data_IF_678851413093
#
_entry.id   IF_678851413093
#
_cell.length_a   1.000
_cell.length_b   1.000
_cell.length_c   1.000
_cell.angle_alpha   90.00
_cell.angle_beta   90.00
_cell.angle_gamma   90.00
#
_symmetry.space_group_name_H-M   'P 1'
#
loop_
_entity.id
_entity.type
_entity.pdbx_description
1 polymer ?
#
# COMPACT_ATOMS: atom_id res chain seq x y z
N UNK A 1 33.53 14.07 24.63
CA UNK A 1 33.22 14.14 23.19
C UNK A 1 31.93 13.43 22.75
N UNK A 2 30.78 14.53 23.71
CA UNK A 2 29.24 14.29 23.36
C UNK A 2 28.61 15.46 23.22
N UNK A 3 29.18 16.15 22.47
CA UNK A 3 28.77 17.63 21.39
C UNK A 3 27.45 17.79 20.51
N UNK A 4 27.51 15.86 19.62
CA UNK A 4 26.68 15.81 18.63
C UNK A 4 25.48 15.34 18.38
N UNK A 5 24.83 15.28 19.86
CA UNK A 5 23.37 14.99 19.80
C UNK A 5 22.43 16.00 19.53
N UNK A 6 22.42 17.07 19.66
CA UNK A 6 21.59 18.16 19.50
C UNK A 6 21.69 18.76 17.74
N UNK A 7 22.39 18.44 16.57
CA UNK A 7 22.64 18.93 15.74
C UNK A 7 21.38 18.14 14.85
N UNK A 8 20.54 17.14 15.06
CA UNK A 8 19.78 16.18 13.80
C UNK A 8 18.20 17.31 13.89
N UNK A 9 18.02 18.12 14.26
CA UNK A 9 17.12 18.52 14.02
C UNK A 9 17.55 20.21 12.92
N UNK A 10 18.70 20.50 12.97
CA UNK A 10 19.01 21.67 12.00
C UNK A 10 19.47 21.08 10.80
N UNK A 11 19.69 20.28 10.50
CA UNK A 11 20.17 19.51 9.43
C UNK A 11 18.73 19.20 8.15
N UNK A 12 17.46 19.33 8.89
CA UNK A 12 16.55 19.48 8.38
C UNK A 12 15.83 20.72 7.88
N UNK A 13 16.20 21.88 8.47
CA UNK A 13 16.37 23.44 8.36
C UNK A 13 17.05 23.73 7.33
N UNK A 14 18.01 23.32 7.09
CA UNK A 14 19.36 23.62 5.49
C UNK A 14 18.54 23.01 4.18
N UNK A 15 17.50 21.81 4.13
CA UNK A 15 17.37 21.62 2.92
C UNK A 15 18.53 20.18 2.47
N UNK A 16 19.42 19.62 3.51
CA UNK A 16 20.82 18.96 2.70
C UNK A 16 19.96 17.33 2.44
N UNK A 17 20.09 17.02 1.56
CA UNK A 17 19.69 15.71 1.48
C UNK A 17 20.11 14.47 2.60
N UNK A 18 19.30 13.96 3.28
CA UNK A 18 19.70 12.96 4.37
C UNK A 18 19.44 11.43 4.03
N UNK A 19 19.92 10.53 4.74
CA UNK A 19 19.78 8.90 4.67
C UNK A 19 19.24 8.63 5.85
N UNK A 20 18.28 7.41 5.98
CA UNK A 20 18.56 6.78 7.49
C UNK A 20 19.29 5.51 7.21
N UNK A 21 20.45 5.34 8.53
CA UNK A 21 21.62 4.35 8.47
C UNK A 21 21.39 3.80 9.44
N UNK A 22 21.29 2.59 9.37
CA UNK A 22 21.06 1.62 10.67
C UNK A 22 22.65 1.19 11.26
N UNK A 23 22.52 1.57 12.85
CA UNK A 23 23.74 1.44 13.51
C UNK A 23 24.32 -0.19 13.10
N UNK A 24 23.38 -1.03 13.48
CA UNK A 24 23.84 -2.70 13.10
C UNK A 24 22.71 -2.88 11.96
N UNK A 25 23.61 -3.45 11.16
CA UNK A 25 22.68 -4.12 10.02
C UNK A 25 21.93 -4.72 9.88
N UNK A 26 20.79 -4.94 9.44
CA UNK A 26 19.55 -5.62 9.05
C UNK A 26 19.74 -7.13 8.57
N UNK A 27 21.15 -7.37 7.40
CA UNK A 27 22.03 -8.40 7.37
C UNK A 27 22.21 -9.06 8.43
N UNK A 28 22.60 -8.95 9.22
CA UNK A 28 23.48 -9.21 10.49
C UNK A 28 22.43 -9.39 11.61
N UNK A 29 21.04 -9.27 11.59
CA UNK A 29 19.83 -9.19 12.33
C UNK A 29 19.43 -8.04 13.27
N UNK A 30 20.29 -7.12 12.95
CA UNK A 30 20.00 -5.79 13.57
C UNK A 30 18.46 -5.36 13.24
N UNK A 31 18.13 -4.95 14.81
CA UNK A 31 16.13 -3.96 14.50
C UNK A 31 16.40 -2.98 13.78
N UNK A 32 14.88 -2.94 13.41
CA UNK A 32 14.21 -1.58 12.57
C UNK A 32 13.67 -0.84 13.75
N UNK A 33 14.52 -0.64 14.85
CA UNK A 33 14.12 0.56 16.13
C UNK A 33 15.14 1.60 16.19
N UNK A 34 14.02 2.31 16.49
CA UNK A 34 14.64 3.87 16.96
C UNK A 34 16.06 4.13 16.93
N UNK A 35 16.42 3.17 17.99
CA UNK A 35 17.44 3.08 18.94
C UNK A 35 18.93 3.14 18.10
N UNK A 36 18.40 2.49 16.67
CA UNK A 36 19.15 1.58 15.75
C UNK A 36 19.38 2.24 14.68
N UNK A 37 18.59 3.16 14.77
CA UNK A 37 18.73 4.29 13.54
C UNK A 37 19.12 5.85 13.75
N UNK A 38 19.81 5.76 12.74
CA UNK A 38 20.33 7.31 12.88
C UNK A 38 20.44 8.22 11.14
N UNK A 39 19.80 9.24 11.17
CA UNK A 39 19.52 9.96 10.19
C UNK A 39 20.93 11.32 9.96
N UNK A 40 21.76 10.83 8.95
CA UNK A 40 23.13 11.19 8.42
C UNK A 40 23.08 12.08 7.20
N UNK A 41 23.79 12.64 7.10
CA UNK A 41 24.16 13.86 5.59
C UNK A 41 24.80 12.48 4.45
N UNK A 42 24.08 12.32 3.00
CA UNK A 42 25.05 11.58 2.16
C UNK A 42 26.72 11.23 2.91
N UNK A 43 27.22 12.42 3.04
CA UNK A 43 28.87 12.67 3.26
C UNK A 43 28.68 11.66 4.48
N UNK A 44 28.15 11.88 5.60
CA UNK A 44 28.50 11.15 7.24
C UNK A 44 28.04 10.01 7.13
N UNK A 45 26.79 9.70 6.28
CA UNK A 45 26.37 8.09 5.56
C UNK A 45 27.52 7.09 4.89
N UNK A 46 28.49 7.83 4.35
CA UNK A 46 29.70 6.84 3.55
C UNK A 46 30.72 7.19 4.96
N UNK A 47 30.69 7.86 5.51
CA UNK A 47 31.76 8.24 6.56
C UNK A 47 31.51 6.63 7.46
N UNK A 48 29.94 6.59 8.44
CA UNK A 48 29.71 5.44 9.20
C UNK A 48 30.14 4.27 8.45
N UNK A 49 29.99 4.00 7.05
CA UNK A 49 30.58 2.36 6.70
C UNK A 49 31.67 1.92 6.71
N UNK A 50 32.67 2.77 7.10
CA UNK A 50 34.08 2.30 7.06
C UNK A 50 34.01 1.93 8.63
N UNK A 51 34.23 2.50 9.51
CA UNK A 51 33.67 2.18 10.90
C UNK A 51 32.82 0.73 11.06
N UNK A 52 32.19 0.98 10.54
CA UNK A 52 31.15 -0.48 10.64
C UNK A 52 31.80 -1.55 9.55
N UNK A 53 32.40 -1.55 8.22
CA UNK A 53 32.92 -2.28 7.54
C UNK A 53 34.41 -3.14 8.99
N UNK A 54 35.05 -2.42 9.35
CA UNK A 54 36.14 -2.74 10.50
C UNK A 54 35.89 -3.62 11.42
N UNK A 55 34.27 -3.10 11.91
CA UNK A 55 33.85 -4.35 13.06
C UNK A 55 33.34 -5.10 12.80
N UNK A 56 32.50 -5.22 11.56
CA UNK A 56 31.76 -6.49 10.92
C UNK A 56 32.26 -7.21 9.82
N UNK A 57 32.98 -6.61 9.02
CA UNK A 57 33.45 -7.05 7.81
C UNK A 57 32.62 -7.45 6.93
N UNK A 58 31.68 -6.93 6.40
CA UNK A 58 31.04 -6.97 5.71
C UNK A 58 31.12 -6.42 4.81
N UNK A 59 30.65 -7.82 3.75
CA UNK A 59 30.82 -7.48 1.85
C UNK A 59 30.09 -6.41 1.44
N UNK A 60 28.85 -5.71 2.20
CA UNK A 60 28.23 -5.21 1.57
C UNK A 60 28.58 -3.76 1.69
N UNK A 61 29.31 -3.66 3.29
CA UNK A 61 30.04 -2.41 3.58
C UNK A 61 31.40 -2.16 2.70
N UNK A 62 32.25 -2.99 2.68
CA UNK A 62 33.04 -2.64 1.47
C UNK A 62 32.92 -2.13 0.24
N UNK A 63 31.54 -3.00 -0.37
CA UNK A 63 30.92 -2.53 -1.42
C UNK A 63 30.53 -1.36 -1.55
N UNK A 64 29.78 -0.89 -0.49
CA UNK A 64 29.25 0.04 -0.42
C UNK A 64 30.82 1.22 -0.71
N UNK A 65 31.61 1.12 0.00
CA UNK A 65 32.93 2.33 0.25
C UNK A 65 33.48 2.11 -1.21
N UNK A 66 33.43 0.93 -1.79
CA UNK A 66 34.36 1.29 -3.43
C UNK A 66 33.31 2.03 -4.35
N UNK A 67 31.84 1.67 -4.11
CA UNK A 67 31.09 2.47 -5.19
C UNK A 67 31.16 3.65 -5.02
N UNK A 68 31.54 4.48 -3.70
CA UNK A 68 31.40 5.76 -3.21
C UNK A 68 32.59 6.26 -2.85
N UNK A 69 33.88 5.63 -3.10
CA UNK A 69 34.99 6.06 -3.00
C UNK A 69 35.33 7.36 -4.28
N UNK A 70 35.87 8.35 -4.34
CA UNK A 70 35.87 8.88 -5.74
C UNK A 70 35.15 9.75 -6.39
N UNK A 71 34.28 9.20 -6.21
CA UNK A 71 33.25 9.67 -6.89
C UNK A 71 32.51 11.29 -6.64
N UNK A 72 32.03 12.00 -8.50
CA UNK A 72 31.45 13.00 -7.90
C UNK A 72 29.72 12.94 -8.05
N UNK A 73 29.20 13.83 -7.30
CA UNK A 73 27.51 13.57 -7.29
C UNK A 73 26.49 13.27 -8.71
N UNK A 74 27.53 13.98 -10.02
CA UNK A 74 26.83 13.69 -11.06
C UNK A 74 27.39 12.31 -11.68
N UNK A 75 28.28 11.54 -11.09
CA UNK A 75 28.22 10.32 -11.49
C UNK A 75 27.91 9.44 -10.69
N UNK A 76 27.12 9.70 -9.25
CA UNK A 76 26.06 9.07 -8.41
C UNK A 76 24.80 9.06 -9.76
N UNK A 77 24.02 10.29 -9.31
CA UNK A 77 22.98 10.57 -10.68
C UNK A 77 22.87 9.13 -11.72
N UNK A 78 24.02 9.89 -12.64
CA UNK A 78 24.03 8.83 -13.55
C UNK A 78 24.33 7.39 -13.37
N UNK A 79 24.77 6.57 -12.47
CA UNK A 79 24.02 5.57 -12.43
C UNK A 79 23.15 4.62 -11.76
N UNK A 80 22.11 5.82 -11.18
CA UNK A 80 21.52 5.73 -10.56
C UNK A 80 20.19 5.28 -11.73
N UNK A 81 20.42 6.69 -12.87
CA UNK A 81 19.77 6.61 -14.46
C UNK A 81 19.77 4.98 -14.52
N UNK A 82 21.48 4.83 -15.08
CA UNK A 82 21.50 3.73 -15.83
C UNK A 82 20.87 2.38 -15.01
N UNK A 83 21.58 2.40 -14.24
CA UNK A 83 20.85 1.38 -13.05
C UNK A 83 19.35 0.81 -13.46
N UNK A 84 18.33 2.23 -13.20
CA UNK A 84 16.95 2.72 -13.57
C UNK A 84 16.99 1.79 -15.15
N UNK A 85 16.97 2.50 -15.90
CA UNK A 85 17.18 2.09 -17.60
C UNK A 85 17.31 0.21 -17.75
N UNK A 86 18.49 -0.32 -16.83
CA UNK A 86 18.66 -1.33 -17.12
C UNK A 86 17.59 -2.15 -16.23
N UNK A 87 17.16 -2.19 -15.05
CA UNK A 87 16.17 -2.67 -14.55
C UNK A 87 14.75 -2.18 -15.42
N UNK A 88 14.33 -1.06 -16.17
CA UNK A 88 13.26 -0.87 -16.98
C UNK A 88 13.51 -2.10 -18.05
N UNK A 89 14.72 -2.17 -18.67
CA UNK A 89 14.72 -3.42 -20.19
C UNK A 89 14.41 -4.45 -19.54
N UNK A 90 15.48 -5.22 -18.83
CA UNK A 90 15.06 -6.48 -18.01
C UNK A 90 13.66 -6.86 -17.33
N UNK A 91 13.13 -5.51 -17.18
CA UNK A 91 11.45 -5.60 -15.85
C UNK A 91 12.05 -6.73 -14.58
N UNK A 92 13.30 -5.94 -13.96
CA UNK A 92 13.42 -6.58 -12.61
C UNK A 92 12.95 -5.30 -11.60
N UNK A 93 12.81 -6.18 -10.38
CA UNK A 93 13.18 -5.27 -9.31
C UNK A 93 11.33 -4.53 -9.46
N UNK A 94 11.65 -3.51 -9.16
CA UNK A 94 10.29 -2.62 -9.72
C UNK A 94 9.73 -2.68 -10.66
N UNK A 95 10.04 -3.18 -11.88
CA UNK A 95 9.61 -2.60 -13.02
C UNK A 95 8.84 -4.64 -13.57
N UNK A 96 9.18 -5.51 -13.02
CA UNK A 96 8.73 -6.70 -12.65
C UNK A 96 7.07 -6.52 -12.50
N UNK A 97 6.48 -7.08 -13.53
CA UNK A 97 5.19 -7.10 -13.06
C UNK A 97 4.74 -8.33 -12.31
N UNK A 98 5.04 -9.65 -12.44
CA UNK A 98 4.61 -10.39 -11.71
C UNK A 98 4.71 -10.14 -9.88
N UNK A 99 5.79 -9.39 -9.55
CA UNK A 99 6.19 -8.97 -8.63
C UNK A 99 5.53 -8.22 -8.24
N UNK A 100 5.38 -7.05 -9.02
CA UNK A 100 3.97 -5.87 -7.99
C UNK A 100 2.91 -6.29 -8.28
N UNK A 101 2.42 -7.14 -8.93
CA UNK A 101 0.82 -7.95 -8.44
C UNK A 101 0.80 -8.29 -7.12
N UNK A 102 1.87 -9.69 -7.17
CA UNK A 102 1.77 -10.22 -5.58
C UNK A 102 2.16 -9.19 -4.96
N UNK A 103 2.93 -8.02 -4.64
CA UNK A 103 3.19 -6.94 -3.20
C UNK A 103 1.49 -5.67 -3.72
N UNK A 104 1.00 -6.02 -4.33
CA UNK A 104 -0.34 -5.73 -4.58
C UNK A 104 -0.36 -3.87 -5.50
N UNK A 105 1.31 -3.68 -5.37
CA UNK A 105 1.55 -2.23 -6.10
C UNK A 105 0.80 -2.04 -7.59
N UNK A 106 0.93 -3.28 -8.51
CA UNK A 106 0.48 -2.83 -9.98
C UNK A 106 -0.94 -3.76 -9.71
N UNK A 107 -1.89 -3.68 -10.31
CA UNK A 107 -3.01 -4.59 -10.35
C UNK A 107 -4.33 -4.09 -9.18
N UNK A 108 -4.41 -2.33 -9.39
CA UNK A 108 -6.05 -2.30 -9.01
C UNK A 108 -7.05 -2.65 -8.76
N UNK A 109 -6.75 -3.80 -10.38
CA UNK A 109 -8.30 -4.56 -10.29
C UNK A 109 -8.50 -5.85 -9.26
N UNK A 110 -7.19 -6.12 -9.08
CA UNK A 110 -7.51 -8.14 -8.12
C UNK A 110 -7.25 -7.47 -7.03
N UNK A 111 -8.42 -7.23 -5.75
CA UNK A 111 -8.28 -7.50 -4.50
C UNK A 111 -7.83 -8.81 -3.92
N UNK A 112 -6.10 -8.25 -3.49
CA UNK A 112 -5.66 -9.09 -2.42
C UNK A 112 -6.67 -9.46 -1.10
N UNK A 113 -6.38 -10.60 -0.55
CA UNK A 113 -6.98 -10.89 0.75
C UNK A 113 -6.54 -9.54 1.66
N UNK A 114 -4.85 -9.20 1.86
CA UNK A 114 -4.87 -8.08 2.95
C UNK A 114 -5.72 -7.08 2.70
N UNK A 115 -6.28 -6.62 0.98
CA UNK A 115 -6.74 -4.84 0.87
C UNK A 115 -8.33 -5.07 1.25
N UNK A 116 -8.93 -6.51 1.10
CA UNK A 116 -10.32 -6.97 1.25
C UNK A 116 -10.14 -6.39 2.55
N UNK A 117 -9.50 -7.05 3.75
CA UNK A 117 -9.21 -6.73 5.02
C UNK A 117 -9.04 -5.38 5.32
N UNK A 118 -8.53 -4.34 4.91
CA UNK A 118 -8.24 -3.06 4.64
C UNK A 118 -9.42 -2.56 4.53
N UNK A 119 -10.25 -2.96 3.19
CA UNK A 119 -11.37 -2.14 3.17
C UNK A 119 -12.25 -2.55 4.33
N UNK A 120 -12.82 -3.81 4.57
CA UNK A 120 -13.37 -4.27 5.74
C UNK A 120 -13.49 -3.90 6.51
N UNK A 121 -12.53 -2.98 7.54
CA UNK A 121 -11.98 -2.57 8.65
C UNK A 121 -12.32 -0.62 8.65
N UNK A 122 -12.67 -0.28 7.27
CA UNK A 122 -13.21 0.70 7.02
C UNK A 122 -14.60 1.00 7.00
N UNK A 123 -15.20 -0.25 6.40
CA UNK A 123 -16.90 -0.45 6.30
C UNK A 123 -17.36 0.44 7.82
N UNK A 124 -18.42 0.59 7.55
CA UNK A 124 -19.54 1.20 8.79
C UNK A 124 -19.51 0.14 9.46
N UNK A 125 -20.26 0.18 10.38
CA UNK A 125 -20.76 -1.09 11.31
C UNK A 125 -21.65 -1.39 10.75
N UNK A 126 -23.07 -0.57 10.63
CA UNK A 126 -24.14 -0.89 9.69
C UNK A 126 -23.92 -1.87 8.62
N UNK A 127 -23.15 -1.33 7.46
CA UNK A 127 -22.85 -2.26 6.47
C UNK A 127 -22.24 -3.30 6.92
N UNK A 128 -20.89 -3.96 7.95
CA UNK A 128 -20.66 -5.13 8.40
C UNK A 128 -21.93 -5.79 8.85
N UNK A 129 -22.91 -5.55 9.83
CA UNK A 129 -24.08 -6.08 9.82
C UNK A 129 -24.94 -6.45 8.70
N UNK A 130 -25.24 -5.07 7.73
CA UNK A 130 -25.97 -5.91 6.64
C UNK A 130 -25.17 -6.97 5.69
N UNK A 131 -24.29 -6.96 5.67
CA UNK A 131 -23.24 -8.60 4.80
C UNK A 131 -23.15 -9.50 5.56
N UNK A 132 -23.12 -9.59 6.94
CA UNK A 132 -23.30 -10.54 8.00
C UNK A 132 -24.60 -11.31 8.23
N UNK A 133 -25.70 -10.30 7.40
CA UNK A 133 -27.23 -10.79 7.80
C UNK A 133 -27.85 -11.25 6.36
N UNK A 134 -28.94 -12.21 6.28
CA UNK A 134 -29.40 -12.38 5.24
C UNK A 134 -30.23 -10.88 4.46
N UNK A 135 -29.21 -10.85 3.01
CA UNK A 135 -30.39 -9.74 2.39
C UNK A 135 -31.38 -9.81 1.47
N UNK A 136 -32.42 -9.55 1.54
CA UNK A 136 -33.52 -9.85 0.03
C UNK A 136 -33.54 -8.23 -1.06
N UNK A 137 -32.69 -8.43 -2.03
CA UNK A 137 -32.59 -7.39 -3.31
C UNK A 137 -33.52 -7.13 -3.31
N UNK A 138 -34.76 -6.38 -4.21
CA UNK A 138 -36.05 -6.26 -4.83
C UNK A 138 -35.85 -5.19 -5.71
N UNK A 139 -36.20 -5.35 -7.00
CA UNK A 139 -36.03 -4.34 -7.94
C UNK A 139 -37.40 -4.41 -8.45
N UNK A 140 -37.78 -2.98 -8.82
CA UNK A 140 -39.45 -2.71 -9.55
C UNK A 140 -39.38 -2.99 -10.91
N UNK A 141 -38.51 -3.73 -11.19
CA UNK A 141 -38.41 -4.03 -12.75
C UNK A 141 -38.43 -5.64 -12.70
N UNK A 142 -38.31 -6.36 -11.68
CA UNK A 142 -37.83 -8.15 -11.43
C UNK A 142 -39.01 -8.18 -10.94
N UNK A 143 -39.52 -9.76 -11.51
CA UNK A 143 -40.51 -10.31 -10.65
C UNK A 143 -40.14 -10.90 -9.38
N UNK A 144 -38.72 -11.24 -9.42
CA UNK A 144 -38.29 -11.99 -8.57
C UNK A 144 -37.43 -11.53 -7.69
N UNK A 145 -37.35 -11.81 -6.18
CA UNK A 145 -35.73 -10.78 -5.43
C UNK A 145 -34.44 -11.64 -5.37
N UNK A 146 -33.65 -10.98 -5.65
CA UNK A 146 -32.22 -11.56 -5.30
C UNK A 146 -31.89 -11.28 -3.95
N UNK A 147 -31.98 -12.95 -3.24
CA UNK A 147 -31.17 -12.72 -2.26
C UNK A 147 -29.39 -13.60 -2.02
N UNK A 148 -29.02 -12.50 -0.89
CA UNK A 148 -27.80 -12.67 -0.76
C UNK A 148 -27.69 -13.15 0.51
N UNK A 149 -27.42 -14.33 0.83
CA UNK A 149 -27.10 -15.18 1.95
C UNK A 149 -25.91 -14.54 3.18
N UNK A 150 -25.45 -14.44 4.18
CA UNK A 150 -25.12 -14.59 5.09
C UNK A 150 -23.80 -14.75 5.12
N UNK A 151 -22.84 -13.58 4.73
CA UNK A 151 -20.78 -14.04 4.57
C UNK A 151 -20.88 -14.45 3.34
N UNK A 152 -21.82 -14.40 2.08
CA UNK A 152 -21.73 -14.76 0.77
C UNK A 152 -21.13 -13.50 0.09
N UNK A 153 -21.18 -12.41 0.50
CA UNK A 153 -20.76 -11.14 0.58
C UNK A 153 -19.43 -10.48 1.32
N UNK A 154 -18.30 -10.02 0.95
CA UNK A 154 -17.60 -9.77 1.92
C UNK A 154 -17.16 -8.23 1.73
N UNK A 155 -17.95 -7.31 0.36
CA UNK A 155 -17.80 -6.47 0.14
C UNK A 155 -18.87 -5.78 -0.18
N UNK A 156 -19.23 -4.30 0.11
CA UNK A 156 -20.49 -4.08 -1.33
C UNK A 156 -20.11 -4.08 -3.12
N UNK A 157 -18.63 -3.93 -3.07
CA UNK A 157 -18.39 -3.97 -4.73
C UNK A 157 -18.78 -5.30 -4.95
N UNK A 158 -18.91 -6.76 -4.28
CA UNK A 158 -19.92 -7.81 -4.53
C UNK A 158 -20.67 -7.94 -4.41
N UNK A 159 -21.33 -7.41 -3.53
CA UNK A 159 -23.24 -7.08 -3.90
C UNK A 159 -23.37 -6.27 -5.29
N UNK A 160 -23.03 -5.60 -5.14
CA UNK A 160 -23.22 -4.91 -6.81
C UNK A 160 -23.20 -5.70 -7.99
N UNK A 161 -21.57 -7.08 -8.28
CA UNK A 161 -21.62 -7.57 -9.12
C UNK A 161 -22.54 -8.51 -9.17
N UNK A 162 -23.09 -9.15 -8.31
CA UNK A 162 -24.07 -10.05 -7.82
C UNK A 162 -25.24 -9.85 -8.30
N UNK A 163 -25.87 -8.33 -8.01
CA UNK A 163 -27.07 -7.36 -8.92
C UNK A 163 -26.84 -6.96 -9.78
N UNK A 164 -26.15 -6.86 -10.72
CA UNK A 164 -25.28 -6.14 -11.95
C UNK A 164 -25.98 -7.78 -12.66
N UNK A 165 -25.37 -9.05 -12.61
CA UNK A 165 -26.23 -10.37 -13.00
C UNK A 165 -27.67 -10.34 -13.40
N UNK A 166 -27.91 -9.39 -12.89
CA UNK A 166 -29.93 -9.67 -12.75
C UNK A 166 -30.10 -8.79 -13.59
N UNK A 167 -29.27 -7.53 -13.37
CA UNK A 167 -30.28 -6.16 -14.34
C UNK A 167 -28.76 -4.97 -13.84
N UNK A 168 -28.51 -4.42 -15.16
CA UNK A 168 -27.29 -4.01 -15.38
C UNK A 168 -27.62 -2.29 -14.50
N UNK A 169 -26.92 -1.95 -13.83
CA UNK A 169 -26.74 -0.66 -13.40
C UNK A 169 -26.66 0.08 -15.06
N UNK A 170 -27.24 1.36 -15.06
CA UNK A 170 -27.07 2.26 -16.08
C UNK A 170 -25.47 2.47 -16.21
N UNK A 171 -25.33 3.63 -17.33
CA UNK A 171 -24.01 4.34 -17.30
C UNK A 171 -23.55 5.13 -16.79
N UNK A 172 -23.48 4.61 -15.30
CA UNK A 172 -23.08 5.08 -13.72
C UNK A 172 -21.82 4.48 -13.48
N UNK A 173 -20.84 5.43 -12.81
CA UNK A 173 -19.15 5.12 -12.40
C UNK A 173 -19.65 4.08 -11.13
N UNK A 174 -18.57 2.66 -10.99
CA UNK A 174 -18.52 2.34 -10.40
C UNK A 174 -18.63 2.29 -8.52
N UNK A 175 -18.00 3.56 -8.63
CA UNK A 175 -17.83 4.24 -7.38
C UNK A 175 -19.37 5.10 -6.68
N UNK A 176 -20.02 5.33 -7.89
CA UNK A 176 -21.35 5.74 -7.99
C UNK A 176 -22.57 4.84 -7.11
N UNK A 177 -22.15 3.73 -8.06
CA UNK A 177 -22.88 2.36 -7.79
C UNK A 177 -23.13 1.91 -6.12
N UNK A 178 -21.53 1.48 -5.86
CA UNK A 178 -21.41 1.34 -4.52
C UNK A 178 -21.65 2.32 -3.52
N UNK A 179 -21.41 3.34 -3.21
CA UNK A 179 -21.77 4.24 -2.76
C UNK A 179 -23.50 4.52 -2.37
N UNK A 180 -23.89 3.70 -3.39
CA UNK A 180 -25.54 4.62 -3.52
C UNK A 180 -26.36 3.12 -2.72
N UNK A 181 -25.76 2.06 -3.06
CA UNK A 181 -26.37 0.40 -2.49
C UNK A 181 -25.35 0.73 -1.16
N UNK A 182 -24.28 1.18 -0.40
CA UNK A 182 -23.97 1.42 0.79
C UNK A 182 -25.16 2.55 1.14
N UNK A 183 -25.55 3.21 1.01
CA UNK A 183 -26.56 3.96 1.21
C UNK A 183 -27.70 3.84 1.91
N UNK A 184 -27.94 2.41 0.37
CA UNK A 184 -29.52 1.69 1.12
C UNK A 184 -29.26 1.33 1.64
N UNK A 185 -28.04 0.34 2.41
CA UNK A 185 -27.63 -1.01 3.56
C UNK A 185 -27.75 0.05 4.45
N UNK A 186 -27.21 1.40 4.77
CA UNK A 186 -27.31 1.96 5.75
C UNK A 186 -29.03 2.89 6.08
N UNK A 187 -30.10 2.21 5.53
CA UNK A 187 -31.52 2.99 5.66
C UNK A 187 -31.62 4.29 5.27
N UNK A 188 -30.14 4.92 5.23
CA UNK A 188 -30.25 6.26 4.67
C UNK A 188 -30.96 6.71 3.21
N UNK A 189 -31.06 6.24 2.23
CA UNK A 189 -31.70 6.24 1.05
C UNK A 189 -32.85 4.66 0.85
N UNK A 190 -33.80 4.76 0.40
CA UNK A 190 -35.63 3.68 0.21
C UNK A 190 -34.72 3.01 -0.52
N UNK A 191 -34.56 3.30 -2.09
CA UNK A 191 -34.13 2.92 -2.82
C UNK A 191 -32.66 3.23 -4.26
N UNK A 192 -31.70 2.44 -4.73
CA UNK A 192 -31.04 3.01 -5.88
C UNK A 192 -31.32 2.48 -6.88
N UNK A 193 -31.71 3.55 -7.91
CA UNK A 193 -31.75 2.60 -9.44
C UNK A 193 -32.70 1.37 -9.44
N UNK A 194 -33.60 1.57 -8.39
CA UNK A 194 -34.83 0.79 -8.57
C UNK A 194 -34.88 -0.20 -7.18
N UNK A 195 -33.24 -0.23 -6.86
CA UNK A 195 -32.92 -1.75 -5.94
C UNK A 195 -33.37 -1.26 -4.18
N UNK A 196 -34.12 -2.32 -3.91
CA UNK A 196 -34.49 -1.86 -2.48
C UNK A 196 -33.84 -3.23 -1.78
N UNK A 197 -33.63 -2.93 -0.18
CA UNK A 197 -32.92 -4.00 0.68
C UNK A 197 -33.61 -4.15 1.73
N UNK A 198 -34.07 -5.17 1.86
CA UNK A 198 -34.94 -5.98 2.95
C UNK A 198 -33.79 -6.63 3.68
N UNK A 199 -33.20 -5.71 5.45
CA UNK A 199 -32.63 -7.00 5.55
C UNK A 199 -32.94 -7.43 6.78
N UNK A 200 -32.88 -9.06 6.64
CA UNK A 200 -33.76 -10.25 7.75
C UNK A 200 -32.17 -10.14 8.76
N UNK A 201 -32.83 -10.02 9.98
CA UNK A 201 -31.92 -10.21 11.49
C UNK A 201 -31.72 -11.49 11.96
#
# INVERSE_FOLDING_TARGET
>A
MLQKLEEAPKLLEQNLPVEKHHIIPKSLGGPDAEWNLVVLTHTDHYIAHNPRFKVYSEFIDQLFLRLRTGQTLQAQRDRIKASHKTQKFYQTGFFNKFQQVLRGKKGGKTQTPKKIEKYRTKLSLLIQQALASRMVWTNKYLEYPVVIEPDECSLVLEVMKKLQEHRSFGTCQKSTITSGLARVMKGQRKSYQGWQVEIQK
#
